data_IF_555043222033
#
_entry.id   IF_555043222033
#
_cell.length_a   1.000
_cell.length_b   1.000
_cell.length_c   1.000
_cell.angle_alpha   90.00
_cell.angle_beta   90.00
_cell.angle_gamma   90.00
#
_symmetry.space_group_name_H-M   'P 1'
#
loop_
_entity.id
_entity.type
_entity.pdbx_description
1 polymer ?
#
# COMPACT_ATOMS: atom_id res chain seq x y z
N UNK A 1 -14.71 19.12 11.11
CA UNK A 1 -15.28 17.97 9.88
C UNK A 1 -13.70 17.93 8.89
N UNK A 2 -13.14 16.73 9.12
CA UNK A 2 -12.41 17.05 8.05
C UNK A 2 -12.76 15.94 6.78
N UNK A 3 -12.56 16.85 5.61
CA UNK A 3 -12.93 16.65 4.19
C UNK A 3 -12.65 14.71 3.66
N UNK A 4 -14.02 14.59 2.91
CA UNK A 4 -14.27 13.31 2.56
C UNK A 4 -12.68 12.90 1.77
N UNK A 5 -11.99 13.99 1.27
CA UNK A 5 -10.64 13.47 0.55
C UNK A 5 -9.13 13.25 1.40
N UNK A 6 -9.08 12.98 2.37
CA UNK A 6 -7.63 12.78 3.63
C UNK A 6 -8.24 11.48 3.69
N UNK A 7 -9.26 10.30 3.59
CA UNK A 7 -8.94 9.15 4.24
C UNK A 7 -8.18 8.47 2.44
N UNK A 8 -7.07 7.65 3.07
CA UNK A 8 -6.21 6.88 3.01
C UNK A 8 -6.54 5.78 1.72
N UNK A 9 -5.71 5.13 0.96
CA UNK A 9 -6.44 3.91 -0.31
C UNK A 9 -5.19 3.70 -0.60
N UNK A 10 -5.49 2.66 -1.16
CA UNK A 10 -4.72 1.58 -1.46
C UNK A 10 -3.40 2.32 -3.02
N UNK A 11 -3.97 3.07 -3.83
CA UNK A 11 -3.34 4.06 -4.25
C UNK A 11 -2.02 4.74 -3.80
N UNK A 12 -2.74 5.90 -2.81
CA UNK A 12 -2.06 6.39 -2.02
C UNK A 12 -0.74 5.89 -1.60
N UNK A 13 -0.62 4.93 -0.87
CA UNK A 13 0.04 4.04 -0.17
C UNK A 13 1.17 3.25 -1.17
N UNK A 14 0.85 2.72 -2.39
CA UNK A 14 1.68 2.93 -3.80
C UNK A 14 2.20 3.75 -3.94
N UNK A 15 1.83 4.89 -4.54
CA UNK A 15 2.46 6.45 -4.97
C UNK A 15 3.14 7.00 -3.42
N UNK A 16 3.50 6.65 -2.31
CA UNK A 16 3.78 6.61 -1.37
C UNK A 16 5.50 5.70 -1.43
N UNK A 17 5.31 4.41 -1.70
CA UNK A 17 6.08 3.20 -2.03
C UNK A 17 6.88 3.95 -3.11
N UNK A 18 6.45 4.10 -4.17
CA UNK A 18 7.39 5.00 -5.21
C UNK A 18 8.19 5.95 -5.10
N UNK A 19 8.16 6.32 -4.43
CA UNK A 19 8.35 8.00 -4.11
C UNK A 19 10.04 7.85 -2.84
N UNK A 20 9.41 6.64 -1.85
CA UNK A 20 10.13 6.40 -0.97
C UNK A 20 11.54 5.74 -1.81
N UNK A 21 11.27 5.34 -3.03
CA UNK A 21 12.27 3.97 -3.59
C UNK A 21 12.86 5.02 -4.59
N UNK A 22 12.10 6.32 -4.79
CA UNK A 22 12.42 6.53 -6.33
C UNK A 22 12.05 5.95 -7.45
N UNK A 23 11.14 5.30 -7.63
CA UNK A 23 10.81 4.10 -8.88
C UNK A 23 9.74 4.78 -9.49
N UNK A 24 10.34 4.44 -11.02
CA UNK A 24 9.25 5.10 -11.91
C UNK A 24 7.91 4.47 -12.12
N UNK A 25 7.27 3.35 -11.99
CA UNK A 25 6.74 2.20 -12.18
C UNK A 25 6.07 1.32 -11.40
N UNK A 26 4.96 1.12 -11.26
CA UNK A 26 4.40 -0.11 -10.33
C UNK A 26 4.86 -1.43 -10.82
N UNK A 27 5.19 -1.44 -12.06
CA UNK A 27 5.80 -2.36 -12.60
C UNK A 27 7.41 -2.77 -11.69
N UNK A 28 8.23 -1.57 -11.19
CA UNK A 28 8.91 -1.67 -10.60
C UNK A 28 8.46 -2.04 -9.00
N UNK A 29 8.01 -1.96 -8.34
CA UNK A 29 7.65 -1.77 -7.23
C UNK A 29 7.17 -3.24 -7.33
N UNK A 30 6.08 -3.62 -8.30
CA UNK A 30 5.94 -5.24 -8.35
C UNK A 30 7.47 -6.23 -7.91
N UNK A 31 8.05 -5.63 -8.59
CA UNK A 31 9.71 -6.54 -8.83
C UNK A 31 10.04 -6.88 -7.48
N UNK A 32 10.28 -5.38 -6.44
CA UNK A 32 10.65 -5.70 -5.44
C UNK A 32 9.24 -6.32 -4.16
N UNK A 33 8.62 -6.33 -4.48
CA UNK A 33 7.74 -6.81 -3.92
C UNK A 33 7.23 -8.35 -4.41
N UNK A 34 7.62 -8.83 -5.29
CA UNK A 34 7.52 -10.12 -6.06
C UNK A 34 6.19 -10.16 -6.47
N UNK A 35 6.16 -9.14 -7.29
CA UNK A 35 4.27 -9.34 -7.98
C UNK A 35 4.26 -8.84 -9.41
N UNK A 36 3.60 -9.54 -10.07
CA UNK A 36 3.34 -9.10 -11.21
C UNK A 36 2.46 -7.68 -11.30
N UNK A 37 2.48 -7.34 -12.91
CA UNK A 37 2.21 -6.23 -13.26
C UNK A 37 0.54 -6.20 -12.82
N UNK A 38 -0.29 -7.09 -13.22
CA UNK A 38 -1.48 -7.59 -13.41
C UNK A 38 -2.16 -7.89 -11.47
N UNK A 39 -1.06 -7.75 -10.84
CA UNK A 39 -1.29 -8.09 -9.52
C UNK A 39 -1.21 -6.81 -9.03
N UNK A 40 0.04 -5.75 -9.12
CA UNK A 40 -0.34 -4.66 -9.07
C UNK A 40 -1.16 -3.59 -9.67
N UNK A 41 -1.81 -3.78 -10.86
CA UNK A 41 -2.79 -2.97 -11.26
C UNK A 41 -4.10 -3.44 -10.51
N UNK A 42 -4.25 -4.32 -9.96
CA UNK A 42 -5.62 -4.92 -9.19
C UNK A 42 -5.33 -4.31 -8.12
N UNK A 43 -4.63 -4.30 -7.43
CA UNK A 43 -4.29 -4.04 -6.20
C UNK A 43 -4.64 -2.13 -5.83
N UNK A 44 -4.15 -1.58 -7.10
CA UNK A 44 -3.65 -0.10 -7.11
C UNK A 44 -5.70 0.23 -7.19
N UNK A 45 -6.21 -0.54 -7.88
CA UNK A 45 -7.18 -0.22 -8.55
C UNK A 45 -8.19 -0.94 -7.39
N UNK A 46 -8.34 -1.32 -6.18
CA UNK A 46 -8.90 -1.99 -4.86
C UNK A 46 -9.82 -2.79 -5.71
N UNK A 47 -9.09 -3.81 -6.73
CA UNK A 47 -10.07 -5.54 -6.96
C UNK A 47 -9.33 -6.41 -6.71
N UNK A 48 -7.99 -5.91 -5.67
CA UNK A 48 -7.53 -7.09 -4.57
C UNK A 48 -7.36 -6.22 -3.75
N UNK A 49 -7.83 -6.73 -2.26
CA UNK A 49 -7.20 -6.22 -1.12
C UNK A 49 -5.73 -6.25 -0.51
N UNK A 50 -5.63 -5.60 0.25
CA UNK A 50 -4.05 -5.39 0.75
C UNK A 50 -4.24 -6.51 1.83
N UNK A 51 -3.12 -7.66 1.24
CA UNK A 51 -3.08 -8.82 2.30
C UNK A 51 -2.25 -8.61 4.06
N UNK A 52 -2.10 -8.93 4.42
CA UNK A 52 -1.14 -9.23 5.81
C UNK A 52 -0.23 -9.55 5.42
N UNK A 53 0.51 -10.50 4.81
CA UNK A 53 1.51 -10.76 3.71
C UNK A 53 2.01 -9.92 3.43
N UNK A 54 1.37 -9.06 2.28
CA UNK A 54 1.96 -8.01 1.65
C UNK A 54 2.48 -6.51 2.52
N UNK A 55 1.31 -6.32 3.36
CA UNK A 55 1.64 -5.57 4.10
C UNK A 55 3.03 -5.49 5.07
N UNK A 56 3.38 -6.83 5.86
CA UNK A 56 4.39 -7.37 5.96
C UNK A 56 5.85 -7.47 5.42
N UNK A 57 5.80 -7.71 4.53
CA UNK A 57 6.47 -7.21 3.19
C UNK A 57 6.84 -5.90 2.85
N UNK A 58 5.90 -4.59 3.04
CA UNK A 58 6.22 -3.17 2.52
C UNK A 58 6.89 -2.68 3.73
N UNK A 59 6.77 -3.60 5.07
CA UNK A 59 7.35 -3.28 6.48
C UNK A 59 8.50 -3.39 6.18
N UNK A 60 9.11 -4.92 5.94
CA UNK A 60 10.29 -5.18 5.45
C UNK A 60 11.02 -4.48 4.70
N UNK A 61 10.68 -4.47 3.26
CA UNK A 61 11.47 -3.56 2.65
C UNK A 61 11.81 -2.61 2.69
N UNK A 62 10.87 -1.78 3.24
CA UNK A 62 10.68 -0.14 3.02
C UNK A 62 11.14 0.40 4.38
N UNK A 63 11.02 -0.49 5.28
CA UNK A 63 10.82 0.51 7.28
C UNK A 63 9.63 0.60 7.31
N UNK A 64 8.58 1.26 6.61
CA UNK A 64 7.30 1.82 6.85
C UNK A 64 6.68 0.81 7.86
N UNK A 65 6.28 1.45 9.48
CA UNK A 65 5.74 1.05 10.27
C UNK A 65 4.09 0.36 9.87
N UNK A 66 3.68 -0.45 10.39
CA UNK A 66 2.41 -0.82 9.88
C UNK A 66 1.21 -0.43 10.04
N UNK A 67 1.06 -0.05 10.99
CA UNK A 67 0.31 1.32 11.45
C UNK A 67 0.37 2.68 9.96
N UNK A 68 1.25 3.17 9.41
CA UNK A 68 1.56 3.83 8.80
C UNK A 68 0.85 3.12 7.54
N UNK A 69 1.46 2.18 7.07
CA UNK A 69 0.39 1.36 6.08
C UNK A 69 -1.23 1.09 5.96
N UNK A 70 -1.21 0.94 7.34
CA UNK A 70 -3.07 0.52 7.43
C UNK A 70 -3.45 2.05 7.66
N UNK A 71 -2.71 3.06 7.45
CA UNK A 71 -3.44 4.70 7.66
C UNK A 71 -3.19 4.99 6.06
N UNK A 72 -2.20 5.05 5.42
CA UNK A 72 -2.19 4.88 4.31
C UNK A 72 -2.71 4.37 3.34
N UNK A 73 -3.02 3.61 3.30
CA UNK A 73 -4.03 2.41 2.76
C UNK A 73 -5.36 2.36 2.93
N UNK A 74 -5.95 3.46 3.89
CA UNK A 74 -7.29 3.39 4.57
C UNK A 74 -7.88 2.18 5.17
N UNK A 75 -6.96 1.35 5.66
CA UNK A 75 -7.88 0.29 6.23
C UNK A 75 -8.12 0.50 7.38
N UNK A 76 -10.02 0.46 7.65
CA UNK A 76 -9.97 0.66 9.00
C UNK A 76 -9.29 -0.55 10.10
N UNK A 77 -8.28 -0.08 10.76
CA UNK A 77 -7.77 -1.17 11.91
C UNK A 77 -9.14 -1.44 12.67
N UNK A 78 -9.91 -2.79 12.93
CA UNK A 78 -10.86 -2.83 13.57
C UNK A 78 -9.56 -3.60 14.73
N UNK A 79 -9.28 -3.07 15.51
CA UNK A 79 -8.65 -3.76 16.75
C UNK A 79 -9.86 -4.27 17.47
N UNK A 80 -10.29 -5.30 17.87
CA UNK A 80 -11.27 -5.51 18.78
C UNK A 80 -10.27 -5.62 20.44
N UNK A 81 -11.20 -5.65 20.94
CA UNK A 81 -10.23 -5.44 22.71
C UNK A 81 -10.44 -6.59 22.35
#
# INVERSE_FOLDING_TARGET
>A
MTPATERGTVAKLLDFLLTERELESDAELGRLLNKDGAYMSKLRNEKLALSANLILLIHIIFGVGVREIIERAGLQARWRK
#
